data_IF_485697936301
#
_entry.id   IF_485697936301
#
_cell.length_a   1.000
_cell.length_b   1.000
_cell.length_c   1.000
_cell.angle_alpha   90.00
_cell.angle_beta   90.00
_cell.angle_gamma   90.00
#
_symmetry.space_group_name_H-M   'P 1'
#
loop_
_entity.id
_entity.type
_entity.pdbx_description
1 polymer ?
#
# COMPACT_ATOMS: atom_id res chain seq x y z
N UNK A 1 1.41 -20.13 -6.60
CA UNK A 1 2.56 -19.23 -6.60
C UNK A 1 1.58 -17.55 -6.65
N UNK A 2 1.76 -16.85 -5.31
CA UNK A 2 0.90 -15.43 -5.59
C UNK A 2 1.96 -14.34 -6.39
N UNK A 3 1.22 -13.68 -6.36
CA UNK A 3 1.61 -12.13 -7.23
C UNK A 3 0.98 -10.99 -6.90
N UNK A 4 1.84 -9.82 -7.37
CA UNK A 4 1.89 -8.06 -6.29
C UNK A 4 1.83 -7.41 -7.49
N UNK A 5 0.80 -6.80 -7.42
CA UNK A 5 0.60 -5.62 -8.36
C UNK A 5 0.31 -4.26 -7.47
N UNK A 6 1.04 -2.76 -7.84
CA UNK A 6 0.93 -1.84 -7.29
C UNK A 6 1.03 -0.95 -8.29
N UNK A 7 -0.11 0.28 -8.23
CA UNK A 7 0.27 1.39 -9.35
C UNK A 7 -1.29 2.54 -8.48
N UNK A 8 -0.41 3.70 -8.81
CA UNK A 8 -1.15 4.90 -8.70
C UNK A 8 -1.77 5.25 -9.89
N UNK A 9 -2.93 5.99 -10.07
CA UNK A 9 -3.21 6.10 -11.06
C UNK A 9 -4.06 7.50 -10.80
N UNK A 10 -3.58 9.07 -11.42
CA UNK A 10 -3.99 10.54 -11.04
C UNK A 10 -4.38 10.78 -12.44
N UNK A 11 -5.72 11.15 -12.07
CA UNK A 11 -6.22 12.09 -13.53
C UNK A 11 -6.10 13.27 -13.91
N UNK A 12 -5.24 12.89 -15.17
CA UNK A 12 -4.02 14.07 -15.66
C UNK A 12 -3.95 13.54 -17.17
N UNK A 13 -3.40 14.22 -17.96
CA UNK A 13 -3.17 14.37 -19.28
C UNK A 13 -2.08 14.81 -19.72
N UNK A 14 -1.38 15.00 -18.28
CA UNK A 14 0.18 15.56 -18.64
C UNK A 14 0.99 15.07 -17.92
N UNK A 15 1.68 13.95 -18.39
CA UNK A 15 2.76 13.14 -18.19
C UNK A 15 3.65 13.99 -17.50
N UNK A 16 4.40 15.12 -18.05
CA UNK A 16 5.31 15.67 -17.65
C UNK A 16 4.94 16.62 -16.53
N UNK A 17 4.08 17.45 -16.32
CA UNK A 17 3.24 17.61 -15.21
C UNK A 17 3.26 16.66 -13.97
N UNK A 18 2.83 15.81 -13.79
CA UNK A 18 3.18 14.40 -13.11
C UNK A 18 3.94 14.01 -12.32
N UNK A 19 5.33 13.59 -13.42
CA UNK A 19 6.47 13.40 -13.07
C UNK A 19 7.48 14.54 -12.24
N UNK A 20 7.24 16.14 -12.55
CA UNK A 20 7.62 17.21 -12.51
C UNK A 20 7.17 16.75 -10.36
N UNK A 21 5.81 17.07 -10.60
CA UNK A 21 5.20 17.00 -8.81
C UNK A 21 5.62 15.58 -8.41
N UNK A 22 5.81 14.45 -8.51
CA UNK A 22 6.27 13.64 -7.98
C UNK A 22 7.82 13.69 -7.81
N UNK A 23 8.92 14.89 -8.53
CA UNK A 23 10.14 14.78 -7.98
C UNK A 23 10.02 15.90 -6.86
N UNK A 24 8.85 17.14 -6.82
CA UNK A 24 8.92 18.29 -5.81
C UNK A 24 8.85 17.59 -4.45
N UNK A 25 7.44 16.61 -4.89
CA UNK A 25 6.88 15.84 -3.16
C UNK A 25 8.43 15.29 -2.56
N UNK A 26 9.41 14.53 -3.68
CA UNK A 26 10.82 13.87 -3.08
C UNK A 26 11.59 14.66 -2.49
N UNK A 27 11.83 15.57 -3.30
CA UNK A 27 12.69 16.86 -2.80
C UNK A 27 12.23 17.49 -1.87
N UNK A 28 10.85 17.75 -1.47
CA UNK A 28 10.45 18.03 -0.31
C UNK A 28 10.27 17.13 1.01
N UNK A 29 10.39 15.87 0.60
CA UNK A 29 10.33 14.87 1.42
C UNK A 29 12.16 14.32 1.77
N UNK A 30 13.13 15.09 1.52
CA UNK A 30 14.37 15.30 1.77
C UNK A 30 15.29 14.03 0.85
N UNK A 31 14.42 13.30 0.27
CA UNK A 31 15.41 12.70 -1.37
C UNK A 31 15.98 13.37 -2.23
N UNK A 32 17.03 13.24 -2.75
CA UNK A 32 18.08 13.79 -3.59
C UNK A 32 18.06 12.70 -4.78
N UNK A 33 17.54 13.25 -6.15
CA UNK A 33 18.04 12.33 -7.55
C UNK A 33 19.26 12.12 -7.39
N UNK A 34 19.29 10.48 -7.84
CA UNK A 34 20.39 9.17 -8.26
C UNK A 34 20.23 8.53 -9.63
N UNK A 35 21.14 8.54 -10.30
CA UNK A 35 21.19 7.32 -11.50
C UNK A 35 21.30 5.71 -11.04
N UNK A 36 21.60 5.65 -9.35
CA UNK A 36 21.71 4.26 -9.30
C UNK A 36 20.30 3.71 -9.25
N UNK A 37 19.80 2.61 -9.75
CA UNK A 37 19.02 1.74 -10.25
C UNK A 37 18.60 1.05 -8.68
N UNK A 38 17.20 0.86 -8.11
CA UNK A 38 17.34 -0.49 -7.18
C UNK A 38 17.18 -1.74 -7.22
N UNK A 39 18.19 -2.65 -6.83
CA UNK A 39 17.99 -4.18 -7.43
C UNK A 39 16.44 -4.31 -7.56
N UNK A 40 15.62 -4.57 -8.75
CA UNK A 40 14.32 -5.36 -9.16
C UNK A 40 14.09 -6.72 -7.88
N UNK A 41 15.56 -7.16 -7.74
CA UNK A 41 15.03 -8.19 -7.02
C UNK A 41 14.48 -8.60 -5.50
N UNK A 42 15.07 -7.11 -5.27
CA UNK A 42 14.88 -6.67 -3.36
C UNK A 42 13.60 -6.42 -3.41
N UNK A 43 12.98 -6.87 -2.25
CA UNK A 43 11.87 -7.35 -1.52
C UNK A 43 11.71 -5.78 -0.43
N UNK A 44 12.79 -5.27 -0.52
CA UNK A 44 12.71 -4.19 0.91
C UNK A 44 13.17 -3.16 0.15
N UNK A 45 13.02 -1.98 0.20
CA UNK A 45 13.66 -0.61 -0.73
C UNK A 45 14.36 -0.76 -0.07
N UNK A 46 15.90 -1.23 -0.34
CA UNK A 46 17.29 -1.06 0.48
C UNK A 46 17.33 0.13 0.78
N UNK A 47 17.71 0.64 1.94
CA UNK A 47 17.77 1.69 3.22
C UNK A 47 18.31 3.33 2.19
N UNK A 48 17.33 3.56 1.63
CA UNK A 48 17.27 4.80 0.67
C UNK A 48 17.39 5.39 -0.42
N UNK A 49 17.17 4.14 -1.41
CA UNK A 49 16.74 3.95 -3.05
C UNK A 49 15.21 4.09 -3.60
N UNK A 50 14.76 4.96 -3.65
CA UNK A 50 13.35 5.47 -4.08
C UNK A 50 13.39 5.21 -5.74
N UNK A 51 12.64 4.59 -6.34
CA UNK A 51 12.27 4.42 -7.89
C UNK A 51 10.93 4.53 -8.17
N UNK A 52 10.38 5.81 -9.13
CA UNK A 52 8.77 5.28 -9.58
C UNK A 52 8.95 5.74 -10.91
N UNK A 53 8.46 4.79 -11.57
CA UNK A 53 7.75 4.93 -13.08
C UNK A 53 6.54 5.61 -13.76
N UNK A 54 6.85 6.27 -14.43
CA UNK A 54 5.27 7.08 -14.68
C UNK A 54 5.23 7.04 -16.26
N UNK A 55 3.98 6.36 -16.61
CA UNK A 55 3.11 6.18 -17.70
C UNK A 55 3.33 7.75 -18.73
N UNK A 56 3.14 7.21 -20.11
CA UNK A 56 2.54 8.24 -20.83
C UNK A 56 0.62 8.35 -20.26
N UNK A 57 0.04 9.74 -20.43
CA UNK A 57 -1.18 10.03 -20.34
C UNK A 57 -1.75 9.07 -21.40
N UNK A 58 -3.32 8.29 -20.79
CA UNK A 58 -4.24 7.45 -21.81
C UNK A 58 -5.03 7.57 -21.05
N UNK A 59 -6.34 8.04 -21.92
CA UNK A 59 -8.10 8.04 -20.98
C UNK A 59 -8.24 9.04 -20.05
N UNK A 60 -7.13 10.09 -19.84
CA UNK A 60 -7.58 11.25 -18.50
C UNK A 60 -6.45 10.57 -17.56
N UNK A 61 -6.04 9.53 -17.79
CA UNK A 61 -4.92 9.12 -16.81
C UNK A 61 -3.56 8.98 -16.83
N UNK A 62 -2.44 9.10 -15.89
CA UNK A 62 -1.22 8.95 -15.37
C UNK A 62 -1.03 7.67 -14.87
N UNK A 63 -0.69 6.97 -15.51
CA UNK A 63 -0.08 5.64 -14.96
C UNK A 63 1.37 5.52 -13.55
N UNK A 64 1.35 5.05 -12.62
CA UNK A 64 2.68 4.93 -11.31
C UNK A 64 2.90 3.91 -11.63
N UNK A 65 4.22 2.98 -11.21
CA UNK A 65 4.54 2.76 -10.49
C UNK A 65 5.73 3.20 -9.67
N UNK A 66 6.06 2.63 -7.97
CA UNK A 66 6.63 2.84 -7.31
C UNK A 66 7.44 1.39 -6.79
N UNK A 67 8.71 1.63 -6.60
CA UNK A 67 9.50 0.61 -5.80
C UNK A 67 9.11 0.18 -3.93
N UNK A 68 8.50 1.44 -3.21
CA UNK A 68 8.24 1.99 -2.15
C UNK A 68 6.86 1.67 -1.81
N UNK A 69 5.93 0.49 -2.27
CA UNK A 69 4.67 -0.08 -1.63
C UNK A 69 3.97 0.39 -0.51
N UNK A 70 5.05 0.59 0.68
CA UNK A 70 4.59 1.50 1.89
C UNK A 70 4.15 3.15 1.70
N UNK A 71 4.43 3.61 0.80
CA UNK A 71 4.32 5.18 0.69
C UNK A 71 3.64 5.44 -0.53
N UNK A 72 3.32 3.72 -1.00
CA UNK A 72 2.01 4.07 -2.50
C UNK A 72 1.21 5.26 -1.95
N UNK A 73 0.06 4.86 -0.95
CA UNK A 73 -0.84 5.71 -0.66
C UNK A 73 -0.55 7.04 -0.68
N UNK A 74 0.64 7.48 0.61
CA UNK A 74 1.20 8.80 0.75
C UNK A 74 1.70 9.67 -0.70
N UNK A 75 2.14 8.94 -1.64
CA UNK A 75 2.51 9.46 -2.89
C UNK A 75 1.12 9.40 -3.30
N UNK A 76 0.10 8.79 -3.49
CA UNK A 76 -1.54 9.58 -4.39
C UNK A 76 -1.79 10.67 -3.71
N UNK A 77 -1.96 10.27 -2.50
CA UNK A 77 -2.92 11.70 -1.49
C UNK A 77 -1.76 12.71 -2.10
N UNK A 78 -0.46 12.87 -2.31
CA UNK A 78 0.04 14.17 -2.34
C UNK A 78 0.13 14.55 -3.51
N UNK A 79 -0.15 13.52 -4.11
CA UNK A 79 -0.44 13.92 -6.08
C UNK A 79 -1.89 14.73 -6.17
N UNK A 80 -2.65 13.89 -4.83
CA UNK A 80 -4.03 14.57 -5.27
C UNK A 80 -3.89 15.93 -4.89
N UNK A 81 -3.22 16.06 -3.60
CA UNK A 81 -3.46 17.62 -3.00
C UNK A 81 -2.53 18.49 -4.10
N UNK A 82 -1.38 18.19 -4.75
CA UNK A 82 -0.48 19.02 -5.14
C UNK A 82 -1.84 19.57 -6.87
N UNK A 83 -1.60 18.51 -7.57
CA UNK A 83 -2.37 19.02 -9.19
C UNK A 83 -3.90 19.07 -8.67
N UNK A 84 -4.35 19.22 -7.77
CA UNK A 84 -5.68 18.95 -7.62
C UNK A 84 -6.89 18.41 -8.34
N UNK A 85 -6.07 17.07 -8.51
CA UNK A 85 -6.86 16.14 -9.51
C UNK A 85 -7.30 14.87 -8.68
N UNK A 86 -8.00 13.99 -9.24
CA UNK A 86 -8.58 12.75 -8.34
C UNK A 86 -7.31 11.98 -8.59
N UNK A 87 -6.79 10.83 -7.50
CA UNK A 87 -5.88 10.10 -7.71
C UNK A 87 -6.49 8.73 -7.13
N UNK A 88 -6.09 7.33 -7.56
CA UNK A 88 -6.13 6.49 -7.24
C UNK A 88 -5.05 5.10 -6.89
N UNK A 89 -5.00 5.00 -5.58
CA UNK A 89 -3.87 3.82 -5.94
C UNK A 89 -4.35 2.18 -5.34
N UNK A 90 -4.12 1.45 -6.54
CA UNK A 90 -4.36 0.08 -6.41
C UNK A 90 -3.02 -1.00 -6.19
N UNK A 91 -3.62 -2.04 -5.51
CA UNK A 91 -2.54 -2.65 -4.78
C UNK A 91 -3.57 -4.32 -4.80
N UNK A 92 -1.96 -5.68 -5.35
CA UNK A 92 -2.82 -6.78 -5.45
C UNK A 92 -1.77 -7.60 -4.02
N UNK A 93 -2.24 -8.39 -3.14
CA UNK A 93 -1.58 -8.77 -2.16
C UNK A 93 -1.67 -10.60 -2.29
N UNK A 94 -0.87 -11.29 -2.95
CA UNK A 94 -0.32 -12.13 -3.00
C UNK A 94 -1.36 -12.73 -3.71
N UNK A 95 -1.94 -12.39 -4.83
CA UNK A 95 -3.31 -12.87 -5.52
C UNK A 95 -4.47 -13.21 -4.51
N UNK A 96 -4.69 -13.18 -3.61
CA UNK A 96 -5.19 -13.40 -2.41
C UNK A 96 -6.44 -12.43 -2.79
N UNK A 97 -6.39 -10.97 -2.07
CA UNK A 97 -6.68 -9.97 -2.40
C UNK A 97 -6.63 -8.77 -2.93
N UNK A 98 -7.05 -8.15 -3.54
CA UNK A 98 -7.26 -6.29 -3.98
C UNK A 98 -7.61 -5.36 -3.40
N UNK A 99 -7.23 -4.59 -3.46
CA UNK A 99 -7.41 -3.34 -2.51
C UNK A 99 -7.65 -1.64 -3.18
N UNK A 100 -8.09 -0.69 -3.04
CA UNK A 100 -7.90 0.29 -3.87
C UNK A 100 -8.36 1.48 -2.88
N UNK A 101 -7.47 2.65 -2.76
CA UNK A 101 -7.69 4.23 -1.54
C UNK A 101 -7.83 5.08 -2.83
N UNK A 102 -8.98 5.70 -2.98
CA UNK A 102 -9.19 6.72 -4.05
C UNK A 102 -9.32 8.60 -3.13
N UNK A 103 -7.93 9.23 -3.12
CA UNK A 103 -8.28 10.68 -3.30
C UNK A 103 -9.06 11.53 -4.11
N UNK A 104 -9.41 12.90 -3.45
CA UNK A 104 -9.90 13.63 -4.37
C UNK A 104 -8.57 15.32 -3.66
N UNK A 105 -8.28 15.75 -3.97
CA UNK A 105 -7.63 17.01 -3.43
C UNK A 105 -6.67 16.76 -2.12
N UNK A 106 -6.17 15.59 -1.92
CA UNK A 106 -5.53 15.03 -1.01
C UNK A 106 -6.28 14.51 0.18
N UNK A 107 -7.38 15.04 0.13
CA UNK A 107 -8.24 14.21 0.94
C UNK A 107 -8.69 12.89 1.02
N UNK A 108 -8.67 11.73 1.52
CA UNK A 108 -9.22 10.38 1.19
C UNK A 108 -10.89 10.09 1.41
N UNK A 109 -10.87 9.99 -0.04
CA UNK A 109 -12.49 10.12 -0.35
C UNK A 109 -13.08 8.37 -0.43
N UNK A 110 -12.63 7.26 -0.42
CA UNK A 110 -13.02 5.95 -0.17
C UNK A 110 -11.86 4.77 -0.55
N UNK A 111 -12.07 4.03 0.70
CA UNK A 111 -11.54 2.73 0.36
C UNK A 111 -11.86 1.59 0.24
N UNK A 112 -11.24 0.32 -0.06
CA UNK A 112 -11.78 -0.79 -0.46
C UNK A 112 -11.03 -2.24 -0.48
N UNK A 113 -11.52 -3.00 0.50
CA UNK A 113 -10.43 -3.95 0.16
C UNK A 113 -11.66 -5.43 0.20
N UNK A 114 -10.88 -6.24 -0.80
CA UNK A 114 -12.14 -7.49 -1.01
C UNK A 114 -11.93 -8.16 0.06
N UNK A 115 -11.06 -8.31 1.00
CA UNK A 115 -10.75 -9.94 1.86
C UNK A 115 -11.54 -9.48 3.26
N UNK A 116 -12.53 -8.10 3.52
CA UNK A 116 -13.13 -8.04 4.29
C UNK A 116 -14.50 -8.33 4.34
N UNK A 117 -14.44 -9.54 4.56
CA UNK A 117 -15.37 -10.64 5.24
C UNK A 117 -16.60 -9.48 6.28
N UNK A 118 -17.63 -8.72 5.17
CA UNK A 118 -18.67 -7.94 5.88
C UNK A 118 -19.09 -7.75 7.17
N UNK A 119 -18.09 -6.72 8.36
CA UNK A 119 -18.66 -6.68 9.09
C UNK A 119 -18.51 -4.84 9.26
N UNK A 120 -19.03 -4.53 7.95
CA UNK A 120 -19.62 -3.25 8.42
C UNK A 120 -20.49 -2.37 9.33
N UNK A 121 -20.99 -3.04 10.81
CA UNK A 121 -21.59 -2.01 10.94
C UNK A 121 -20.51 -0.91 11.79
N UNK A 122 -20.81 0.43 11.66
CA UNK A 122 -19.96 1.81 12.05
C UNK A 122 -19.06 2.25 11.04
N UNK A 123 -19.73 2.60 9.74
CA UNK A 123 -19.06 3.91 9.16
C UNK A 123 -20.46 4.62 9.04
N UNK A 124 -20.47 5.40 9.53
CA UNK A 124 -20.99 6.81 9.29
C UNK A 124 -19.76 7.89 8.38
N UNK A 125 -20.54 7.90 7.04
CA UNK A 125 -19.51 9.08 6.33
C UNK A 125 -20.15 10.45 6.76
N UNK A 126 -19.02 11.02 7.68
CA UNK A 126 -19.32 12.23 8.16
C UNK A 126 -18.33 13.03 9.02
N UNK A 127 -17.79 11.87 9.86
CA UNK A 127 -17.11 12.23 11.59
C UNK A 127 -16.07 13.17 11.66
N UNK A 128 -15.28 12.53 10.45
CA UNK A 128 -13.55 12.99 10.91
C UNK A 128 -13.32 14.40 10.27
N UNK A 129 -14.02 15.13 9.12
CA UNK A 129 -13.84 16.25 8.67
C UNK A 129 -13.99 17.11 9.82
N UNK A 130 -15.04 17.12 10.41
CA UNK A 130 -16.01 18.01 11.21
C UNK A 130 -15.38 18.56 13.21
N UNK A 131 -14.71 17.61 13.50
CA UNK A 131 -14.06 17.53 14.87
C UNK A 131 -12.87 17.30 14.96
N UNK A 132 -12.12 17.91 14.85
CA UNK A 132 -10.59 18.33 15.75
C UNK A 132 -10.24 19.51 15.58
N UNK A 133 -10.55 19.64 17.42
CA UNK A 133 -10.18 20.66 17.45
C UNK A 133 -8.38 20.60 17.95
N UNK A 134 -7.68 22.05 17.54
CA UNK A 134 -6.13 22.22 18.58
C UNK A 134 -5.78 21.23 19.78
N UNK A 135 -6.83 21.07 20.15
CA UNK A 135 -6.51 20.75 21.89
C UNK A 135 -7.03 19.13 21.61
N UNK A 136 -7.62 18.13 20.85
CA UNK A 136 -7.89 17.20 20.72
C UNK A 136 -6.18 16.49 19.99
N UNK A 137 -5.61 17.10 18.99
CA UNK A 137 -4.21 16.97 18.68
C UNK A 137 -3.22 16.92 19.41
N UNK A 138 -3.32 18.05 20.53
CA UNK A 138 -2.66 17.76 21.50
C UNK A 138 -2.19 16.83 22.62
N UNK A 139 -3.84 16.44 23.02
CA UNK A 139 -4.12 15.34 23.66
C UNK A 139 -3.70 13.83 23.04
N UNK A 140 -4.08 13.97 21.95
CA UNK A 140 -3.50 12.63 20.83
C UNK A 140 -1.96 12.28 20.90
N UNK A 141 -1.19 13.56 20.64
CA UNK A 141 0.28 13.48 21.17
C UNK A 141 0.68 12.59 22.17
N UNK A 142 0.11 13.35 23.16
CA UNK A 142 0.19 13.07 24.15
C UNK A 142 -0.04 11.67 24.82
N UNK A 143 -0.85 11.13 24.27
CA UNK A 143 -1.50 10.00 24.76
C UNK A 143 -0.64 8.89 23.29
N UNK A 144 -0.01 9.18 22.53
CA UNK A 144 0.67 8.66 21.72
C UNK A 144 2.07 8.38 22.19
N UNK A 145 2.76 9.19 22.97
CA UNK A 145 4.19 9.53 23.48
C UNK A 145 3.95 8.70 24.49
N UNK A 146 2.97 8.62 25.15
CA UNK A 146 3.13 7.69 26.76
C UNK A 146 2.94 6.63 26.14
N UNK A 147 1.97 6.45 25.35
CA UNK A 147 1.98 4.40 25.22
C UNK A 147 3.48 4.06 24.24
N UNK A 148 4.12 5.21 23.53
CA UNK A 148 5.49 4.75 23.27
C UNK A 148 5.97 4.56 24.50
N UNK A 149 6.45 4.84 25.03
CA UNK A 149 6.80 4.81 26.81
C UNK A 149 6.59 3.66 27.19
N UNK A 150 5.32 3.72 27.70
CA UNK A 150 4.93 2.22 28.13
C UNK A 150 5.35 0.89 26.99
N UNK A 151 5.23 1.56 25.97
CA UNK A 151 6.00 0.01 25.04
C UNK A 151 7.52 0.15 25.10
N UNK A 152 8.36 1.05 25.03
CA UNK A 152 9.57 1.27 25.38
C UNK A 152 9.94 0.38 26.64
N UNK A 153 9.55 0.55 27.63
CA UNK A 153 9.56 0.00 28.75
C UNK A 153 9.18 -1.67 28.90
N UNK A 154 8.21 -1.90 28.39
CA UNK A 154 7.76 -3.16 28.21
C UNK A 154 8.87 -3.85 27.40
N UNK A 155 9.40 -3.25 26.12
CA UNK A 155 10.19 -4.34 25.28
C UNK A 155 11.34 -4.22 26.43
N UNK A 156 11.76 -3.55 26.66
CA UNK A 156 13.16 -3.48 27.96
C UNK A 156 12.99 -4.34 29.32
N UNK A 157 11.91 -4.69 29.36
CA UNK A 157 11.39 -5.47 30.65
C UNK A 157 11.10 -6.92 29.69
N UNK A 158 10.78 -7.33 28.62
CA UNK A 158 10.99 -8.90 27.44
C UNK A 158 12.25 -8.75 27.45
N UNK A 159 13.34 -7.98 27.02
CA UNK A 159 14.78 -8.12 26.85
C UNK A 159 15.21 -9.10 27.85
N UNK A 160 16.17 -10.26 27.23
CA UNK A 160 16.78 -10.92 28.56
C UNK A 160 17.89 -10.33 28.90
N UNK A 161 18.82 -10.17 30.15
CA UNK A 161 19.98 -9.37 30.26
C UNK A 161 21.45 -9.73 30.10
N UNK A 162 21.35 -10.80 28.41
CA UNK A 162 22.59 -10.92 27.90
C UNK A 162 22.09 -10.03 26.53
N UNK A 163 20.87 -10.04 26.51
CA UNK A 163 20.22 -8.79 24.91
C UNK A 163 20.86 -7.70 25.62
N UNK A 164 20.53 -7.32 26.69
CA UNK A 164 20.31 -5.99 27.57
C UNK A 164 21.49 -5.61 27.18
N UNK A 165 22.70 -6.10 27.15
CA UNK A 165 24.28 -6.24 27.63
C UNK A 165 24.79 -6.26 26.09
N UNK A 166 24.28 -6.74 25.50
CA UNK A 166 24.91 -6.71 23.81
C UNK A 166 24.38 -4.97 23.15
N UNK A 167 23.21 -4.86 23.17
CA UNK A 167 22.30 -3.67 22.93
C UNK A 167 22.93 -2.55 23.74
N UNK A 168 23.38 -2.49 24.97
CA UNK A 168 24.31 -1.76 25.36
C UNK A 168 25.92 -1.52 24.76
N UNK A 169 26.40 -2.69 24.29
CA UNK A 169 27.96 -2.82 23.44
C UNK A 169 26.81 -2.12 22.05
N UNK A 170 26.00 -2.23 21.54
CA UNK A 170 26.15 -1.46 20.22
C UNK A 170 25.81 0.05 19.91
N UNK A 171 25.12 0.03 20.69
CA UNK A 171 24.67 1.87 21.81
C UNK A 171 26.55 2.61 22.03
N UNK A 172 27.22 2.16 22.54
CA UNK A 172 29.07 2.34 22.81
C UNK A 172 29.76 2.30 21.64
N UNK A 173 29.10 1.67 20.06
CA UNK A 173 30.16 1.81 18.96
C UNK A 173 30.35 0.55 18.42
N UNK A 174 30.47 -0.50 19.49
CA UNK A 174 30.53 -1.99 19.07
C UNK A 174 29.70 -2.79 17.63
N UNK A 175 30.22 -3.14 16.76
CA UNK A 175 29.68 -4.03 15.65
C UNK A 175 28.87 -4.44 16.42
N UNK A 176 28.17 -5.32 15.98
CA UNK A 176 27.65 -7.03 16.36
C UNK A 176 27.97 -8.17 15.88
N UNK A 177 28.16 -9.21 16.71
CA UNK A 177 28.82 -10.28 16.20
C UNK A 177 27.98 -10.70 15.32
N UNK A 178 28.33 -12.28 14.46
CA UNK A 178 27.27 -12.79 13.66
C UNK A 178 26.23 -13.37 14.99
N UNK A 179 26.54 -14.31 15.92
CA UNK A 179 25.78 -15.30 16.92
C UNK A 179 25.31 -14.19 17.79
N UNK A 180 25.67 -13.23 17.74
CA UNK A 180 24.77 -11.78 18.20
C UNK A 180 23.56 -11.43 17.31
N UNK A 181 23.86 -11.12 16.03
CA UNK A 181 22.54 -10.67 15.22
C UNK A 181 21.46 -11.97 15.54
N UNK A 182 22.05 -13.36 15.27
CA UNK A 182 21.14 -14.57 15.00
C UNK A 182 20.61 -14.47 16.85
N UNK A 183 21.16 -14.31 17.58
CA UNK A 183 20.41 -14.61 19.28
C UNK A 183 19.63 -13.76 19.18
N UNK A 184 19.92 -12.33 18.79
CA UNK A 184 19.02 -11.11 18.77
C UNK A 184 17.40 -11.04 18.09
N UNK A 185 17.65 -11.80 16.59
CA UNK A 185 16.80 -11.98 15.37
C UNK A 185 15.46 -13.64 15.98
N UNK A 186 16.68 -14.15 17.18
CA UNK A 186 15.69 -15.07 17.45
C UNK A 186 14.42 -14.48 18.67
N UNK A 187 15.19 -14.10 19.33
CA UNK A 187 14.19 -13.20 20.20
C UNK A 187 13.37 -12.21 19.26
N UNK A 188 13.43 -11.37 18.86
CA UNK A 188 12.56 -10.64 17.76
C UNK A 188 11.50 -11.37 17.28
N UNK A 189 11.94 -12.70 17.07
CA UNK A 189 10.59 -13.58 16.52
C UNK A 189 9.73 -14.82 17.65
N UNK A 190 10.25 -14.70 18.60
CA UNK A 190 9.26 -15.32 20.02
C UNK A 190 9.17 -14.23 21.20
N UNK A 191 9.76 -13.09 21.16
CA UNK A 191 9.25 -12.73 21.70
C UNK A 191 8.33 -11.41 21.51
N UNK A 192 8.03 -10.99 20.14
CA UNK A 192 7.82 -9.74 19.18
C UNK A 192 6.27 -9.84 19.18
N UNK A 193 5.84 -11.40 18.21
CA UNK A 193 4.50 -11.20 17.97
C UNK A 193 3.70 -10.58 18.86
N UNK A 194 3.58 -10.83 20.75
CA UNK A 194 2.43 -10.28 21.16
C UNK A 194 2.43 -8.74 21.61
N UNK A 195 3.76 -8.81 21.51
CA UNK A 195 4.34 -7.03 21.92
C UNK A 195 3.51 -6.03 19.92
N UNK A 196 3.78 -6.81 19.13
CA UNK A 196 3.12 -6.82 17.80
C UNK A 196 1.62 -6.40 17.22
N UNK A 197 0.93 -7.50 18.16
CA UNK A 197 -0.24 -7.60 18.39
C UNK A 197 -1.16 -6.61 19.53
N UNK A 198 -0.27 -6.08 20.51
CA UNK A 198 -0.96 -4.84 21.37
C UNK A 198 -0.52 -3.50 20.36
N UNK A 199 0.77 -3.71 19.81
CA UNK A 199 0.81 -2.10 18.89
C UNK A 199 0.00 -2.38 17.68
N UNK A 200 -0.71 -3.73 17.11
CA UNK A 200 -1.53 -3.43 16.09
C UNK A 200 -3.12 -2.80 16.65
N UNK A 201 -3.37 -3.26 17.60
CA UNK A 201 -4.45 -2.92 18.56
C UNK A 201 -5.03 -1.63 19.01
N UNK A 202 -3.40 -1.10 19.38
CA UNK A 202 -3.50 0.17 20.07
C UNK A 202 -3.79 1.21 18.64
N UNK A 203 -2.98 1.28 17.39
CA UNK A 203 -3.12 1.64 16.50
C UNK A 203 -4.41 1.54 15.58
N UNK A 204 -4.86 0.39 15.83
CA UNK A 204 -6.30 0.67 15.41
C UNK A 204 -7.49 1.39 16.21
N UNK A 205 -7.03 1.31 17.56
CA UNK A 205 -7.99 2.29 18.47
C UNK A 205 -7.55 3.57 17.93
N UNK A 206 -6.66 3.95 17.99
CA UNK A 206 -6.08 5.68 17.14
C UNK A 206 -6.70 6.06 16.27
N UNK A 207 -7.14 5.36 15.41
CA UNK A 207 -7.00 5.42 13.73
C UNK A 207 -7.88 4.32 13.10
N UNK A 208 -9.02 4.36 12.78
CA UNK A 208 -9.70 3.14 12.04
C UNK A 208 -8.78 3.95 10.80
N UNK A 209 -8.27 2.87 9.89
CA UNK A 209 -7.87 3.02 8.56
C UNK A 209 -5.70 2.92 8.72
N UNK A 210 -5.65 3.05 9.57
CA UNK A 210 -3.82 3.22 9.91
C UNK A 210 -3.11 1.79 10.61
N UNK A 211 -4.00 1.10 10.68
CA UNK A 211 -3.80 -0.37 11.28
C UNK A 211 -3.79 -1.33 9.75
N UNK A 212 -4.51 -0.79 9.09
CA UNK A 212 -4.96 -1.59 7.34
C UNK A 212 -2.99 -1.22 6.65
N UNK A 213 -2.72 0.06 6.72
CA UNK A 213 -1.76 0.49 6.28
C UNK A 213 -0.17 -0.55 6.63
N UNK A 214 -0.46 -0.42 7.97
CA UNK A 214 0.96 -1.44 9.17
C UNK A 214 0.63 -2.72 8.64
N UNK A 215 -0.40 -3.41 8.12
CA UNK A 215 -0.50 -4.61 8.29
C UNK A 215 0.29 -5.07 6.70
N UNK A 216 0.29 -4.19 5.93
CA UNK A 216 0.71 -4.30 4.33
C UNK A 216 2.53 -4.26 4.81
N UNK A 217 2.58 -3.02 5.64
CA UNK A 217 4.28 -3.32 5.77
C UNK A 217 4.64 -4.59 6.60
N UNK A 218 4.14 -5.45 7.28
CA UNK A 218 4.84 -6.42 8.05
C UNK A 218 4.76 -7.44 7.07
N UNK A 219 3.49 -8.01 6.19
CA UNK A 219 3.53 -9.18 5.50
C UNK A 219 4.94 -9.29 4.44
N UNK A 220 5.50 -7.94 4.59
CA UNK A 220 6.71 -8.43 3.74
C UNK A 220 8.10 -8.79 4.43
N UNK A 221 8.00 -9.51 5.83
CA UNK A 221 9.15 -9.44 6.72
C UNK A 221 8.99 -11.13 7.15
N UNK A 222 8.32 -11.66 7.23
CA UNK A 222 7.85 -12.81 7.70
C UNK A 222 7.91 -14.10 6.72
N UNK A 223 8.89 -14.05 6.16
CA UNK A 223 9.16 -15.49 5.38
C UNK A 223 10.14 -16.21 5.94
N UNK A 224 9.96 -17.08 6.66
CA UNK A 224 10.26 -18.50 6.61
C UNK A 224 9.54 -19.76 6.97
N UNK A 225 9.39 -21.40 6.18
CA UNK A 225 8.80 -22.24 6.33
C UNK A 225 7.67 -22.61 6.32
N UNK A 226 7.21 -22.90 5.15
CA UNK A 226 6.10 -23.93 4.71
C UNK A 226 6.43 -24.75 3.76
N UNK A 227 6.87 -25.81 3.55
CA UNK A 227 7.23 -26.58 2.48
C UNK A 227 5.78 -27.34 2.13
N UNK A 228 5.01 -27.34 0.99
CA UNK A 228 4.57 -28.32 0.60
C UNK A 228 3.47 -28.93 1.15
N UNK A 229 2.08 -28.98 0.19
CA UNK A 229 1.77 -29.80 -0.35
C UNK A 229 0.24 -29.94 -1.12
N UNK A 230 0.61 -30.42 -2.76
CA UNK A 230 -0.92 -30.46 -3.32
C UNK A 230 -1.61 -30.90 -2.71
N UNK A 231 -3.26 -30.52 -3.02
CA UNK A 231 -4.06 -31.69 -3.67
C UNK A 231 -5.49 -30.80 -3.58
N UNK A 232 -5.78 -30.50 -4.93
CA UNK A 232 -6.89 -29.84 -5.63
C UNK A 232 -7.80 -30.45 -5.23
N UNK A 233 -8.90 -29.21 -5.58
CA UNK A 233 -10.37 -29.99 -5.76
C UNK A 233 -10.61 -28.46 -6.74
N UNK A 234 -11.43 -28.34 -7.85
CA UNK A 234 -12.00 -27.85 -8.29
C UNK A 234 -13.34 -27.05 -8.05
N UNK A 235 -13.95 -26.42 -6.92
CA UNK A 235 -14.59 -25.84 -6.62
C UNK A 235 -15.30 -24.46 -6.99
N UNK A 236 -16.41 -24.40 -8.74
CA UNK A 236 -16.79 -23.36 -8.70
C UNK A 236 -18.09 -22.86 -7.91
N UNK A 237 -17.62 -21.96 -7.02
CA UNK A 237 -18.90 -21.35 -6.39
C UNK A 237 -19.28 -19.89 -6.38
N UNK A 238 -19.71 -19.27 -7.10
CA UNK A 238 -20.18 -18.23 -7.34
C UNK A 238 -21.52 -17.73 -6.64
N UNK A 239 -21.00 -17.28 -5.33
CA UNK A 239 -21.90 -17.08 -4.31
C UNK A 239 -22.65 -15.73 -4.88
N UNK A 240 -24.06 -15.29 -5.50
CA UNK A 240 -24.45 -14.04 -5.80
C UNK A 240 -24.27 -13.40 -4.19
N UNK A 241 -23.17 -12.75 -3.97
CA UNK A 241 -23.42 -11.58 -2.74
C UNK A 241 -24.41 -10.55 -3.41
N UNK A 242 -25.25 -9.88 -2.31
CA UNK A 242 -26.40 -8.75 -2.57
C UNK A 242 -25.18 -7.58 -2.36
N UNK A 243 -24.69 -7.17 -3.27
CA UNK A 243 -24.35 -6.40 -3.66
C UNK A 243 -24.65 -4.64 -3.36
N UNK A 244 -25.65 -4.78 -2.63
CA UNK A 244 -25.99 -3.54 -1.46
C UNK A 244 -24.92 -2.78 -0.96
N UNK A 245 -23.60 -3.65 0.01
CA UNK A 245 -22.76 -3.41 0.44
C UNK A 245 -21.75 -2.54 -0.59
N UNK A 246 -21.81 -2.45 -2.03
CA UNK A 246 -20.94 -1.79 -2.92
C UNK A 246 -21.32 -0.72 -3.32
N UNK A 247 -22.83 -0.23 -2.95
CA UNK A 247 -23.53 1.21 -3.34
C UNK A 247 -22.72 2.11 -2.97
N UNK A 248 -21.72 2.46 -1.93
CA UNK A 248 -21.63 3.98 -1.15
C UNK A 248 -20.50 3.61 -2.13
N UNK A 249 -19.53 2.61 -2.00
CA UNK A 249 -17.93 2.43 -3.25
C UNK A 249 -18.42 2.87 -4.74
N UNK A 250 -19.55 2.43 -5.08
CA UNK A 250 -19.81 3.00 -6.30
C UNK A 250 -20.09 4.28 -7.01
N UNK A 251 -20.68 5.01 -5.56
CA UNK A 251 -21.42 5.91 -5.93
C UNK A 251 -20.45 7.27 -5.62
N UNK A 252 -18.75 6.74 -5.11
CA UNK A 252 -17.66 7.37 -4.64
C UNK A 252 -17.02 7.48 -6.06
N UNK A 253 -17.22 6.20 -6.65
CA UNK A 253 -16.28 5.84 -8.40
C UNK A 253 -17.20 6.42 -9.40
N UNK A 254 -18.47 6.82 -8.89
CA UNK A 254 -19.20 7.37 -10.29
C UNK A 254 -18.61 8.54 -10.97
N UNK A 255 -18.04 9.55 -10.47
CA UNK A 255 -16.97 10.63 -11.13
C UNK A 255 -16.21 10.15 -12.15
N UNK A 256 -15.26 8.99 -11.77
CA UNK A 256 -14.58 8.62 -12.48
C UNK A 256 -14.82 7.29 -13.56
N UNK A 257 -15.73 6.93 -13.93
CA UNK A 257 -16.44 6.03 -14.67
C UNK A 257 -15.72 6.54 -16.39
N UNK A 258 -15.91 5.18 -16.72
CA UNK A 258 -15.06 5.44 -18.02
C UNK A 258 -16.49 5.43 -18.95
N UNK A 259 -16.80 6.27 -20.33
CA UNK A 259 -18.30 6.64 -20.94
C UNK A 259 -18.98 5.43 -21.21
N UNK A 260 -20.25 5.35 -21.05
CA UNK A 260 -21.14 4.40 -21.07
C UNK A 260 -20.93 3.21 -19.46
N UNK A 261 -20.02 3.47 -19.15
CA UNK A 261 -19.96 2.79 -18.19
C UNK A 261 -21.21 3.00 -17.13
N UNK A 262 -22.09 2.18 -16.57
CA UNK A 262 -23.16 2.22 -15.24
C UNK A 262 -22.66 1.91 -13.88
N UNK A 263 -23.39 2.29 -12.70
CA UNK A 263 -22.76 1.79 -11.40
C UNK A 263 -23.09 0.54 -10.86
N UNK A 264 -24.33 0.10 -11.94
CA UNK A 264 -24.32 -1.86 -11.46
C UNK A 264 -23.01 -2.12 -12.21
N UNK A 265 -22.86 -2.23 -12.78
CA UNK A 265 -21.23 -2.68 -13.53
C UNK A 265 -20.29 -2.83 -13.11
N UNK A 266 -20.15 -1.91 -11.90
CA UNK A 266 -19.21 -1.42 -10.61
C UNK A 266 -19.33 -2.18 -9.70
N UNK A 267 -20.31 -1.92 -9.44
CA UNK A 267 -21.14 -2.79 -7.96
C UNK A 267 -20.36 -4.43 -8.13
N UNK A 268 -20.70 -4.92 -9.55
CA UNK A 268 -20.41 -6.43 -9.61
C UNK A 268 -19.20 -6.48 -9.63
N UNK A 269 -18.14 -5.66 -10.41
CA UNK A 269 -16.92 -5.49 -10.24
C UNK A 269 -16.76 -5.86 -9.00
N UNK A 270 -17.00 -4.78 -7.88
CA UNK A 270 -16.81 -4.92 -6.35
C UNK A 270 -17.02 -6.10 -5.66
N UNK A 271 -17.88 -6.48 -6.03
CA UNK A 271 -18.91 -7.75 -5.56
C UNK A 271 -18.05 -9.17 -5.66
N UNK A 272 -17.09 -8.96 -6.85
CA UNK A 272 -16.48 -9.89 -7.44
C UNK A 272 -15.61 -10.84 -6.49
N UNK A 273 -15.40 -12.17 -6.54
CA UNK A 273 -14.79 -12.88 -6.13
C UNK A 273 -14.02 -14.14 -6.80
N UNK A 274 -12.79 -13.74 -8.00
CA UNK A 274 -12.34 -14.71 -8.62
C UNK A 274 -11.58 -15.17 -7.38
N UNK A 275 -11.05 -16.95 -8.02
CA UNK A 275 -9.76 -17.38 -7.22
C UNK A 275 -8.26 -16.92 -7.16
N UNK A 276 -8.33 -15.75 -7.88
CA UNK A 276 -7.12 -14.91 -8.02
C UNK A 276 -7.50 -13.46 -8.47
N UNK A 277 -7.01 -12.23 -7.26
CA UNK A 277 -7.54 -11.00 -6.93
C UNK A 277 -7.35 -10.32 -8.41
N UNK A 278 -6.09 -10.70 -9.06
CA UNK A 278 -5.86 -9.84 -10.57
C UNK A 278 -6.71 -9.82 -11.82
N UNK A 279 -7.71 -11.21 -11.05
CA UNK A 279 -8.40 -10.94 -12.44
C UNK A 279 -9.91 -10.46 -12.01
N UNK A 280 -10.40 -9.69 -10.90
CA UNK A 280 -10.98 -8.85 -10.69
C UNK A 280 -11.18 -7.63 -10.82
N UNK A 281 -9.31 -7.38 -10.25
CA UNK A 281 -8.91 -5.79 -10.54
C UNK A 281 -8.84 -5.75 -12.18
N UNK A 282 -8.71 -6.72 -13.13
CA UNK A 282 -8.63 -6.43 -14.43
C UNK A 282 -9.76 -6.32 -15.15
N UNK A 283 -11.02 -6.72 -14.25
CA UNK A 283 -12.44 -6.22 -14.76
C UNK A 283 -12.56 -5.00 -14.23
N UNK A 284 -11.94 -4.49 -13.02
CA UNK A 284 -12.34 -3.12 -12.46
C UNK A 284 -11.31 -2.15 -12.82
N UNK A 285 -10.35 -2.37 -13.29
CA UNK A 285 -9.39 -0.96 -13.72
C UNK A 285 -10.04 -0.72 -15.14
N UNK A 286 -10.46 -1.19 -16.35
CA UNK A 286 -11.28 -0.68 -17.18
C UNK A 286 -12.54 0.18 -17.21
N UNK A 287 -13.26 -0.01 -15.42
CA UNK A 287 -14.37 0.78 -15.74
C UNK A 287 -14.15 2.46 -15.71
N UNK A 288 -12.78 2.30 -15.14
CA UNK A 288 -12.13 3.84 -14.88
C UNK A 288 -11.78 4.08 -15.95
N UNK A 289 -11.39 3.45 -17.28
CA UNK A 289 -11.14 3.92 -18.26
C UNK A 289 -9.65 3.41 -17.44
N UNK A 290 -8.96 2.73 -17.06
CA UNK A 290 -7.22 2.48 -16.61
C UNK A 290 -7.02 1.25 -17.24
N UNK A 291 -6.57 0.63 -18.05
CA UNK A 291 -6.08 -0.60 -18.55
C UNK A 291 -5.64 -1.85 -18.01
N UNK A 292 -6.25 -2.49 -18.14
CA UNK A 292 -6.51 -4.13 -17.19
C UNK A 292 -5.05 -4.30 -16.67
N UNK A 293 -3.72 -4.15 -17.72
CA UNK A 293 -2.65 -4.90 -17.54
C UNK A 293 -2.15 -4.22 -16.34
N UNK A 294 -2.36 -2.89 -15.47
CA UNK A 294 -1.48 -2.04 -14.22
C UNK A 294 -2.04 -3.14 -13.34
N UNK A 295 -3.26 -4.49 -13.13
CA UNK A 295 -3.39 -4.96 -12.59
C UNK A 295 -2.62 -6.55 -12.30
N UNK A 296 -1.67 -6.55 -12.89
CA UNK A 296 -0.76 -7.39 -13.44
C UNK A 296 1.44 -6.61 -12.69
N UNK A 297 0.80 -5.62 -13.07
CA UNK A 297 2.40 -4.59 -12.79
C UNK A 297 2.14 -4.27 -11.58
N UNK A 298 3.31 -4.28 -11.69
CA UNK A 298 4.38 -3.65 -10.01
C UNK A 298 5.92 -2.95 -10.66
N UNK A 299 6.31 -2.43 -9.84
CA UNK A 299 7.65 -1.88 -9.89
C UNK A 299 8.72 -3.20 -9.97
N UNK A 300 9.10 -4.25 -9.81
CA UNK A 300 9.05 -5.45 -9.54
C UNK A 300 9.33 -6.25 -11.14
N UNK A 301 7.50 -6.51 -11.22
CA UNK A 301 7.35 -6.76 -12.39
C UNK A 301 7.29 -5.97 -14.06
N UNK A 302 7.70 -4.86 -13.69
CA UNK A 302 8.12 -4.34 -14.83
C UNK A 302 8.99 -5.20 -15.90
N UNK A 303 9.93 -5.63 -14.89
CA UNK A 303 11.55 -6.30 -15.53
C UNK A 303 10.92 -7.84 -16.77
N UNK A 304 9.59 -7.61 -16.50
CA UNK A 304 9.09 -9.54 -16.83
C UNK A 304 8.48 -9.12 -18.57
N UNK A 305 8.28 -7.53 -18.69
CA UNK A 305 7.64 -6.78 -20.13
C UNK A 305 8.60 -6.48 -20.79
N UNK A 306 8.79 -6.81 -22.32
CA UNK A 306 9.44 -5.87 -23.05
C UNK A 306 8.77 -4.55 -23.33
N UNK A 307 9.42 -2.97 -23.99
CA UNK A 307 8.72 -2.19 -24.17
C UNK A 307 7.44 -2.24 -24.90
N UNK A 308 8.01 -3.05 -26.06
CA UNK A 308 6.57 -3.16 -27.02
C UNK A 308 5.63 -3.93 -26.32
N UNK A 309 5.72 -4.93 -25.56
CA UNK A 309 4.83 -5.48 -24.74
C UNK A 309 3.66 -4.62 -23.94
N UNK A 310 4.69 -4.09 -23.38
CA UNK A 310 4.18 -2.74 -22.49
C UNK A 310 3.13 -1.88 -23.17
N UNK A 311 3.58 -1.58 -24.54
CA UNK A 311 3.41 -0.31 -25.76
C UNK A 311 2.07 -0.91 -26.32
N UNK A 312 1.82 -2.60 -26.10
CA UNK A 312 1.31 -2.94 -27.28
C UNK A 312 -0.32 -3.11 -26.39
N UNK A 313 -0.36 -3.13 -25.16
CA UNK A 313 -0.90 -3.08 -24.05
C UNK A 313 -1.53 -1.70 -23.32
N UNK A 314 -0.48 -0.42 -24.06
CA UNK A 314 -1.46 0.71 -23.94
C UNK A 314 -0.58 1.58 -23.15
N UNK A 315 1.11 1.03 -22.53
CA UNK A 315 1.15 1.67 -21.35
C UNK A 315 2.79 2.11 -21.91
N UNK A 316 2.98 3.16 -22.16
CA UNK A 316 4.55 3.88 -22.47
C UNK A 316 5.31 4.27 -21.02
N UNK A 317 6.36 4.16 -21.19
CA UNK A 317 7.21 4.58 -19.75
C UNK A 317 7.53 6.05 -20.69
N UNK A 318 7.11 7.38 -19.54
CA UNK A 318 7.18 8.92 -19.98
C UNK A 318 8.21 9.28 -19.28
N UNK A 319 8.33 8.81 -17.91
CA UNK A 319 9.94 9.06 -17.10
C UNK A 319 10.08 7.86 -15.79
N UNK A 320 11.24 7.66 -15.95
CA UNK A 320 11.86 7.11 -14.93
C UNK A 320 12.71 7.72 -13.88
N UNK A 321 12.03 8.20 -12.92
CA UNK A 321 12.58 8.84 -11.62
C UNK A 321 13.26 8.27 -10.36
N UNK A 322 14.80 8.75 -10.33
CA UNK A 322 14.99 7.20 -8.95
C UNK A 322 15.94 8.64 -8.27
N UNK A 323 15.54 8.28 -6.92
CA UNK A 323 15.91 8.73 -5.92
C UNK A 323 16.92 8.10 -4.49
N UNK A 324 17.88 8.90 -3.65
CA UNK A 324 18.34 8.81 -2.37
C UNK A 324 17.80 9.46 -1.88
N UNK A 325 18.07 8.65 -0.24
CA UNK A 325 18.40 9.95 0.92
C UNK A 325 19.34 10.07 1.93
#
# INVERSE_FOLDING_TARGET
>A
MGSWANSVHVRHDDNATVADSIRGIMLASGYQPTDEAPDPDDWVVEAGLRAVRVAEAREGWVGIVDNDVAELAGLAAALSDELGACAIAVLVNDSDSWHYILFDRGDLVDEFNSDEEGDLEDFEPGGLAAMVSVDQVAELQQRLSQRTQELQQRMQEAMTPELREMQVRWQAGQMPTQEEMASYGEWMKTGMPDLMAEMQKTIAEISPGLGSVMRLGQAGGQLHDAAGTDQGETGDVAGEADGSEMVPHAEHLRPLLAPGVDAAEIQHALAARSVFAEEDLRRFLPLLGIGAVWADLSYRYWAEFTPDELAAKGVRVAAHLIFET
#
